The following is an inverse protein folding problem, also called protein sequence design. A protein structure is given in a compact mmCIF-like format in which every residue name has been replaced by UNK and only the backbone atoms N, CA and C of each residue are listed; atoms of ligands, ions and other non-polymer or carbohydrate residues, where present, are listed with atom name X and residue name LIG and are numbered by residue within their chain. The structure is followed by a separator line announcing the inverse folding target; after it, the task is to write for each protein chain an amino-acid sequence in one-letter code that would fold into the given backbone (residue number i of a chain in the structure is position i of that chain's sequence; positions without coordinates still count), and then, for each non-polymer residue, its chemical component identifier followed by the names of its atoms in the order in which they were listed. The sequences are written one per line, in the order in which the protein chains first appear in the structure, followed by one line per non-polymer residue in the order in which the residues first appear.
data_IF_723022590253
#
_entry.id   IF_723022590253
#
_cell.length_a   1.000
_cell.length_b   1.000
_cell.length_c   1.000
_cell.angle_alpha   90.00
_cell.angle_beta   90.00
_cell.angle_gamma   90.00
#
_symmetry.space_group_name_H-M   'P 1'
#
loop_
_entity.id
_entity.type
_entity.pdbx_description
1 polymer ?
#
# COMPACT_ATOMS: atom_id res chain seq x y z
N UNK A 1 -9.21 13.47 -4.83
CA UNK A 1 -8.14 14.38 -5.04
C UNK A 1 -7.09 13.18 -5.66
N UNK A 2 -6.39 13.66 -6.53
CA UNK A 2 -5.86 12.47 -6.96
C UNK A 2 -4.52 11.83 -5.94
N UNK A 3 -3.71 12.47 -5.05
CA UNK A 3 -3.22 11.52 -4.19
C UNK A 3 -4.01 10.21 -3.88
N UNK A 4 -4.80 10.79 -3.22
CA UNK A 4 -5.80 9.53 -1.97
C UNK A 4 -6.17 8.87 -3.44
N UNK A 5 -6.29 8.87 -4.44
CA UNK A 5 -6.73 7.89 -5.42
C UNK A 5 -6.07 7.08 -5.42
N UNK A 6 -4.78 7.58 -5.84
CA UNK A 6 -3.70 6.61 -5.78
C UNK A 6 -3.62 5.71 -4.98
N UNK A 7 -3.57 6.21 -3.55
CA UNK A 7 -3.04 5.38 -2.56
C UNK A 7 -4.27 4.62 -2.46
N UNK A 8 -5.88 4.82 -2.65
CA UNK A 8 -6.70 3.83 -1.93
C UNK A 8 -6.73 2.91 -3.52
N UNK A 9 -6.46 3.15 -4.89
CA UNK A 9 -6.13 2.03 -5.59
C UNK A 9 -5.45 0.94 -4.92
N UNK A 10 -4.14 1.01 -4.58
CA UNK A 10 -3.03 0.68 -4.42
C UNK A 10 -3.38 0.05 -2.88
N UNK A 11 -4.68 0.04 -1.83
CA UNK A 11 -5.13 -0.63 -0.83
C UNK A 11 -5.91 -1.01 -1.62
N UNK A 12 -6.71 -1.10 -2.10
CA UNK A 12 -8.12 -1.86 -2.49
C UNK A 12 -7.17 -3.35 -3.10
N UNK A 13 -6.38 -2.76 -3.97
CA UNK A 13 -5.41 -3.95 -4.85
C UNK A 13 -4.80 -5.17 -3.52
N UNK A 14 -4.50 -4.22 -2.22
CA UNK A 14 -4.02 -5.35 -1.20
C UNK A 14 -5.68 -6.18 -0.78
N UNK A 15 -6.77 -5.08 -0.33
CA UNK A 15 -7.54 -6.31 0.32
C UNK A 15 -8.22 -6.85 -0.66
N UNK A 16 -8.09 -6.39 -2.09
CA UNK A 16 -8.73 -7.80 -3.01
C UNK A 16 -7.43 -8.91 -3.37
N UNK A 17 -6.17 -9.11 -2.90
CA UNK A 17 -5.55 -9.72 -2.73
C UNK A 17 -5.17 -10.91 -1.25
N UNK A 18 -5.66 -10.15 -0.07
CA UNK A 18 -6.02 -10.48 1.31
C UNK A 18 -7.22 -11.60 1.04
N UNK A 19 -8.07 -10.76 -0.06
CA UNK A 19 -9.74 -11.54 0.26
C UNK A 19 -9.46 -13.36 -0.43
N UNK A 20 -7.99 -13.71 -0.94
CA UNK A 20 -8.27 -15.10 -1.57
C UNK A 20 -7.59 -15.71 -0.83
N UNK A 21 -7.13 -15.54 0.62
CA UNK A 21 -6.01 -16.18 1.36
C UNK A 21 -7.23 -16.32 2.66
N UNK A 22 -7.36 -17.49 3.78
CA UNK A 22 -7.95 -17.40 4.63
C UNK A 22 -6.82 -16.49 5.99
N UNK A 23 -6.03 -16.44 5.80
CA UNK A 23 -4.59 -15.74 6.53
C UNK A 23 -5.09 -14.98 7.20
N UNK A 24 -5.00 -14.46 8.38
CA UNK A 24 -5.11 -13.30 9.43
C UNK A 24 -4.03 -12.34 9.02
N UNK A 25 -4.46 -11.27 9.48
CA UNK A 25 -3.02 -10.13 8.92
C UNK A 25 -2.21 -10.42 9.91
N UNK A 26 -2.04 -10.75 11.47
CA UNK A 26 -1.10 -11.62 12.48
C UNK A 26 -0.30 -12.24 11.31
N UNK A 27 -1.24 -13.59 10.61
CA UNK A 27 0.00 -14.67 10.04
C UNK A 27 0.60 -14.25 8.41
N UNK A 28 -0.09 -13.51 7.81
CA UNK A 28 0.83 -12.65 7.16
C UNK A 28 1.72 -11.37 7.31
N UNK A 29 1.81 -10.92 8.23
CA UNK A 29 2.30 -10.26 8.89
C UNK A 29 3.53 -10.63 9.19
N UNK A 30 3.72 -11.98 9.80
CA UNK A 30 4.72 -12.49 10.22
C UNK A 30 6.01 -13.06 9.31
N UNK A 31 5.72 -13.57 8.01
CA UNK A 31 7.25 -13.84 7.58
C UNK A 31 7.34 -12.35 6.30
N UNK A 32 6.60 -11.14 6.74
CA UNK A 32 7.29 -9.74 6.31
C UNK A 32 7.76 -8.96 7.35
N UNK A 33 8.32 -9.16 8.23
CA UNK A 33 8.47 -8.85 9.74
C UNK A 33 7.73 -7.62 9.57
N UNK A 34 6.49 -7.25 9.73
CA UNK A 34 6.18 -6.30 10.01
C UNK A 34 4.66 -6.50 11.24
N UNK A 35 4.03 -5.69 11.86
CA UNK A 35 3.19 -5.83 12.64
C UNK A 35 1.82 -6.11 12.31
N UNK A 36 0.94 -6.32 12.75
CA UNK A 36 -0.42 -7.03 12.08
C UNK A 36 -0.63 -5.25 12.06
N UNK A 37 -0.79 -4.98 12.70
CA UNK A 37 -1.45 -3.02 12.62
C UNK A 37 -1.13 -2.64 11.66
N UNK A 38 0.22 -2.53 11.33
CA UNK A 38 0.85 -1.80 10.30
C UNK A 38 0.18 -2.82 8.64
N UNK A 39 0.69 -3.75 8.77
CA UNK A 39 -0.45 -4.28 7.48
C UNK A 39 -1.68 -4.24 7.76
N UNK A 40 -2.43 -4.17 8.65
CA UNK A 40 -3.52 -3.54 8.42
C UNK A 40 -3.64 -2.29 7.68
N UNK A 41 -3.04 -0.74 8.26
CA UNK A 41 -2.79 0.05 7.86
C UNK A 41 -2.64 0.19 6.09
N UNK A 42 -1.83 -0.59 5.92
CA UNK A 42 -1.54 -0.43 4.24
C UNK A 42 -2.68 -1.10 4.04
N UNK A 43 -3.30 -2.25 3.65
CA UNK A 43 -4.70 -2.49 3.24
C UNK A 43 -5.57 -1.32 3.52
N UNK A 44 -5.70 -0.42 4.60
CA UNK A 44 -6.89 0.27 4.67
C UNK A 44 -6.46 1.52 4.33
N UNK A 45 -5.31 1.89 3.24
CA UNK A 45 -5.04 3.16 2.79
C UNK A 45 -4.24 4.22 3.85
N UNK A 46 -4.20 3.74 5.20
CA UNK A 46 -4.07 5.17 5.57
C UNK A 46 -2.21 4.70 5.80
N UNK A 47 -1.15 4.25 5.38
CA UNK A 47 -0.11 4.40 5.27
C UNK A 47 0.68 3.55 3.72
N UNK A 48 1.73 4.00 3.20
CA UNK A 48 2.52 3.36 2.17
C UNK A 48 3.45 2.84 2.58
N UNK A 49 3.75 1.82 2.17
CA UNK A 49 5.13 1.25 2.79
C UNK A 49 6.38 1.74 2.08
N UNK A 50 7.66 1.99 2.82
CA UNK A 50 8.51 2.33 2.09
C UNK A 50 9.50 1.47 0.94
N UNK A 51 8.86 0.38 1.09
CA UNK A 51 9.97 -0.08 -0.02
C UNK A 51 8.87 -1.53 -0.49
N UNK A 52 9.51 -2.19 -1.51
CA UNK A 52 8.43 -2.99 -2.18
C UNK A 52 8.46 -4.34 -1.92
N UNK A 53 9.36 -4.76 -1.02
CA UNK A 53 9.63 -5.95 -0.83
C UNK A 53 9.06 -6.94 0.12
N UNK A 54 8.61 -6.21 1.15
CA UNK A 54 7.45 -6.91 1.63
C UNK A 54 5.94 -6.87 0.72
N UNK A 55 6.04 -6.01 -0.07
CA UNK A 55 4.50 -5.47 -0.69
C UNK A 55 4.63 -7.27 -1.33
N UNK A 56 6.02 -7.29 -2.51
CA UNK A 56 6.09 -8.50 -3.27
C UNK A 56 6.09 -9.82 -2.27
N UNK A 57 6.28 -9.65 -1.18
CA UNK A 57 5.99 -11.19 -0.56
C UNK A 57 4.56 -11.40 0.06
N UNK A 58 3.74 -10.50 0.65
CA UNK A 58 2.67 -10.36 0.75
C UNK A 58 1.85 -10.76 -0.57
N UNK A 59 2.14 -10.36 -1.71
CA UNK A 59 1.48 -10.45 -3.40
C UNK A 59 1.66 -12.56 -3.67
N UNK A 60 3.08 -12.65 -2.91
CA UNK A 60 3.39 -14.16 -3.52
C UNK A 60 2.68 -14.73 -2.03
N UNK A 61 1.83 -14.64 -1.28
CA UNK A 61 1.54 -15.39 0.09
C UNK A 61 0.19 -15.21 -0.20
N UNK A 62 -0.15 -14.40 -0.83
CA UNK A 62 -1.79 -14.40 -1.17
C UNK A 62 -2.01 -14.86 -3.17
N UNK A 63 -0.93 -16.07 -3.68
CA UNK A 63 -1.09 -16.22 -4.54
C UNK A 63 -1.49 -14.77 -5.86
N UNK A 64 -0.46 -13.94 -5.67
CA UNK A 64 -0.82 -13.29 -6.91
C UNK A 64 -0.09 -14.08 -8.10
N UNK A 65 -0.77 -13.57 -9.48
CA UNK A 65 0.15 -14.34 -10.65
C UNK A 65 0.74 -12.87 -11.33
N UNK A 66 1.85 -12.92 -12.23
CA UNK A 66 2.76 -12.41 -12.56
C UNK A 66 2.45 -10.79 -13.24
N UNK A 67 1.34 -11.07 -13.84
CA UNK A 67 0.29 -9.86 -14.00
C UNK A 67 -0.23 -9.32 -12.90
N UNK A 68 -0.86 -9.77 -11.67
CA UNK A 68 -1.26 -9.14 -10.21
C UNK A 68 -0.24 -8.22 -9.82
N UNK A 69 1.21 -9.28 -10.08
CA UNK A 69 2.22 -8.63 -9.39
C UNK A 69 3.00 -6.96 -9.61
N UNK A 70 2.83 -7.36 -11.35
CA UNK A 70 3.13 -6.28 -11.84
C UNK A 70 2.41 -4.94 -11.45
N UNK A 71 1.08 -5.40 -12.06
CA UNK A 71 0.00 -4.18 -11.66
C UNK A 71 -0.01 -3.57 -9.86
N UNK A 72 0.33 -4.76 -9.36
CA UNK A 72 0.57 -4.12 -7.62
C UNK A 72 1.76 -3.24 -7.60
N UNK A 73 3.05 -3.79 -8.21
CA UNK A 73 3.94 -2.71 -8.66
C UNK A 73 3.82 -1.39 -8.47
N UNK A 74 3.55 -1.31 -9.87
CA UNK A 74 2.79 -0.09 -10.85
C UNK A 74 1.92 0.62 -9.69
N UNK A 75 1.07 -0.05 -8.97
CA UNK A 75 0.48 1.00 -8.16
C UNK A 75 1.03 1.17 -6.89
N UNK A 76 1.74 0.89 -6.22
CA UNK A 76 2.79 1.34 -5.42
C UNK A 76 3.34 2.33 -5.38
N UNK A 77 4.44 2.08 -6.75
CA UNK A 77 4.76 3.37 -7.64
C UNK A 77 3.87 4.49 -7.31
N UNK A 78 2.95 4.70 -7.88
CA UNK A 78 2.09 5.83 -8.03
C UNK A 78 1.86 6.43 -6.58
N UNK A 79 1.51 5.44 -5.27
CA UNK A 79 0.96 5.35 -4.15
C UNK A 79 2.20 6.06 -3.39
N UNK A 80 3.46 5.70 -3.60
CA UNK A 80 4.61 6.27 -2.72
C UNK A 80 4.95 7.74 -3.32
N UNK A 81 4.53 7.63 -4.42
CA UNK A 81 5.21 9.50 -5.47
C UNK A 81 3.73 10.14 -4.99
N UNK A 82 2.38 9.56 -4.84
CA UNK A 82 1.36 10.23 -3.99
C UNK A 82 1.90 10.76 -2.64
N UNK A 83 1.98 10.20 -1.83
CA UNK A 83 2.26 10.58 -0.74
C UNK A 83 4.15 11.32 -0.72
N UNK A 84 4.77 11.10 -1.47
CA UNK A 84 5.99 12.13 -1.57
C UNK A 84 5.76 13.68 -1.79
N UNK A 85 4.54 13.55 -2.92
CA UNK A 85 3.86 15.28 -3.50
C UNK A 85 2.78 15.47 -1.95
N UNK A 86 2.12 14.98 -1.18
CA UNK A 86 1.65 15.27 0.10
C UNK A 86 2.50 15.33 0.94
N UNK A 87 4.07 15.55 1.07
CA UNK A 87 4.82 15.48 2.34
C UNK A 87 5.62 16.69 1.81
N UNK A 88 6.00 16.82 0.46
CA UNK A 88 6.62 17.93 0.17
C UNK A 88 5.87 18.91 -0.70
N UNK A 89 4.62 19.23 -0.97
CA UNK A 89 3.94 20.15 -1.13
C UNK A 89 3.92 21.40 -0.23
N UNK A 90 4.04 22.55 -0.82
CA UNK A 90 4.00 23.61 0.53
C UNK A 90 2.78 23.92 0.93
N UNK A 91 2.73 23.69 2.41
CA UNK A 91 1.80 24.04 3.00
C UNK A 91 0.98 25.51 2.29
N UNK A 92 -0.63 25.52 2.34
CA UNK A 92 -1.48 26.45 1.71
C UNK A 92 -0.89 27.71 2.54
N UNK A 93 -0.19 28.45 1.41
CA UNK A 93 0.23 29.48 2.19
C UNK A 93 -0.58 30.07 3.13
N UNK A 94 -0.28 30.36 4.08
CA UNK A 94 -1.26 30.95 5.36
C UNK A 94 -1.54 32.60 4.97
N UNK A 95 -1.26 32.62 4.22
CA UNK A 95 -1.38 33.66 4.14
C UNK A 95 -1.18 34.44 3.79
N UNK A 96 -1.07 33.40 3.14
CA UNK A 96 -0.83 34.38 2.88
C UNK A 96 -0.81 35.38 3.18
N UNK A 97 -1.51 35.48 3.63
CA UNK A 97 -1.83 36.69 4.45
C UNK A 97 -1.42 37.13 4.09
#
# INVERSE_FOLDING_TARGET
MPSQDEVEEFAALLRHLKGRTDLSYAALARPLHINASTLHRYCAGEAVPLGFTAVERFAALCGADPAERVELHRRWILAVAARRRSRTAPPPAPDAT
#
